data_IF_561512386920
#
_entry.id   IF_561512386920
#
_cell.length_a   1.000
_cell.length_b   1.000
_cell.length_c   1.000
_cell.angle_alpha   90.00
_cell.angle_beta   90.00
_cell.angle_gamma   90.00
#
_symmetry.space_group_name_H-M   'P 1'
#
loop_
_entity.id
_entity.type
_entity.pdbx_description
1 polymer ?
#
# COMPACT_ATOMS: atom_id res chain seq x y z
N UNK A 1 20.46 17.80 10.81
CA UNK A 1 19.21 18.22 9.97
C UNK A 1 18.78 16.93 8.75
N UNK A 2 19.97 16.13 8.40
CA UNK A 2 19.24 14.68 7.22
C UNK A 2 18.63 13.85 8.64
N UNK A 3 18.59 13.68 9.74
CA UNK A 3 17.34 12.86 10.00
C UNK A 3 16.52 13.42 10.17
N UNK A 4 16.09 14.87 10.19
CA UNK A 4 14.68 15.37 10.55
C UNK A 4 14.25 15.02 9.25
N UNK A 5 14.89 15.43 7.79
CA UNK A 5 14.16 14.68 6.63
C UNK A 5 13.82 13.69 6.70
N UNK A 6 14.89 12.78 7.16
CA UNK A 6 14.18 11.57 6.90
C UNK A 6 12.82 11.12 7.60
N UNK A 7 13.03 11.35 9.18
CA UNK A 7 12.07 11.52 9.98
C UNK A 7 10.21 12.08 9.54
N UNK A 8 10.17 13.01 8.68
CA UNK A 8 9.44 13.72 8.01
C UNK A 8 8.99 12.93 6.91
N UNK A 9 9.91 12.58 5.80
CA UNK A 9 9.71 11.55 5.00
C UNK A 9 9.09 10.01 5.51
N UNK A 10 9.27 9.19 6.14
CA UNK A 10 8.92 7.95 7.02
C UNK A 10 7.50 8.34 7.77
N UNK A 11 7.00 9.97 8.20
CA UNK A 11 5.82 9.87 8.51
C UNK A 11 4.63 10.57 7.53
N UNK A 12 5.69 11.50 6.47
CA UNK A 12 4.55 11.23 5.18
C UNK A 12 4.33 9.75 4.52
N UNK A 13 4.89 9.32 4.45
CA UNK A 13 5.14 7.57 4.07
C UNK A 13 3.63 6.58 4.68
N UNK A 14 3.94 7.02 5.91
CA UNK A 14 3.04 6.33 7.15
C UNK A 14 1.64 6.99 6.89
N UNK A 15 1.53 7.87 6.64
CA UNK A 15 0.24 9.24 6.92
C UNK A 15 -0.23 7.99 5.14
N UNK A 16 0.52 8.39 4.35
CA UNK A 16 -0.27 7.78 2.80
C UNK A 16 -0.49 6.07 3.03
N UNK A 17 0.36 5.29 3.68
CA UNK A 17 -0.23 4.18 3.92
C UNK A 17 -1.29 3.91 4.26
N UNK A 18 -1.77 4.88 6.19
CA UNK A 18 -3.09 4.39 6.68
C UNK A 18 -4.13 4.91 5.83
N UNK A 19 -3.92 5.86 4.80
CA UNK A 19 -4.73 6.69 4.06
C UNK A 19 -4.91 5.07 2.77
N UNK A 20 -3.99 4.13 2.55
CA UNK A 20 -4.12 3.48 1.10
C UNK A 20 -5.39 2.21 2.03
N UNK A 21 -4.67 1.49 3.39
CA UNK A 21 -5.48 0.27 4.21
C UNK A 21 -7.13 0.84 3.32
N UNK A 22 -7.97 1.89 3.86
CA UNK A 22 -9.09 1.98 4.08
C UNK A 22 -9.96 2.12 2.36
N UNK A 23 -9.01 2.40 1.65
CA UNK A 23 -8.86 2.42 0.12
C UNK A 23 -9.01 1.18 -0.52
N UNK A 24 -8.26 0.39 -0.26
CA UNK A 24 -7.65 -0.55 -0.95
C UNK A 24 -8.29 -2.09 -0.58
N UNK A 25 -8.04 -2.01 1.05
CA UNK A 25 -8.56 -3.33 1.59
C UNK A 25 -10.10 -3.32 2.08
N UNK A 26 -10.57 -2.47 2.00
CA UNK A 26 -12.28 -2.51 2.23
C UNK A 26 -13.02 -1.76 0.58
N UNK A 27 -12.56 -1.84 -0.52
CA UNK A 27 -13.12 -1.30 -1.67
C UNK A 27 -14.26 -2.47 -2.29
N UNK A 28 -14.04 -3.41 -2.13
CA UNK A 28 -15.26 -4.33 -2.19
C UNK A 28 -15.15 -5.75 -1.70
N UNK A 29 -16.23 -6.35 -1.37
CA UNK A 29 -15.82 -8.17 -0.88
C UNK A 29 -15.74 -8.75 -1.93
N UNK A 30 -14.95 -9.46 -2.11
CA UNK A 30 -14.77 -10.98 -2.54
C UNK A 30 -15.91 -11.80 -3.05
N UNK A 31 -16.15 -12.21 -4.26
CA UNK A 31 -16.89 -12.85 -5.31
C UNK A 31 -16.81 -14.15 -4.51
N UNK A 32 -17.51 -15.37 -4.52
CA UNK A 32 -17.29 -16.44 -4.57
C UNK A 32 -15.98 -17.05 -5.39
N UNK A 33 -16.20 -16.87 -6.42
CA UNK A 33 -15.20 -17.11 -7.44
C UNK A 33 -13.69 -17.18 -6.90
N UNK A 34 -13.76 -15.50 -6.73
CA UNK A 34 -12.25 -15.07 -6.14
C UNK A 34 -11.94 -15.92 -4.63
N UNK A 35 -13.03 -16.01 -3.93
CA UNK A 35 -12.58 -16.66 -2.56
C UNK A 35 -11.97 -18.38 -2.89
N UNK A 36 -12.92 -18.99 -3.69
CA UNK A 36 -12.07 -19.99 -3.81
C UNK A 36 -10.84 -19.99 -4.80
N UNK A 37 -10.77 -19.31 -5.65
CA UNK A 37 -9.28 -19.15 -5.95
C UNK A 37 -8.33 -18.56 -5.49
N UNK A 38 -8.61 -17.72 -4.13
CA UNK A 38 -7.99 -17.55 -2.88
C UNK A 38 -7.23 -18.76 -1.92
N UNK A 39 -8.58 -19.56 -1.76
CA UNK A 39 -8.18 -21.12 -0.67
C UNK A 39 -7.37 -21.76 -1.87
N UNK A 40 -7.48 -22.05 -2.98
CA UNK A 40 -6.63 -22.83 -3.56
C UNK A 40 -5.15 -22.39 -4.03
N UNK A 41 -4.99 -20.85 -4.00
CA UNK A 41 -3.56 -20.04 -3.85
C UNK A 41 -2.95 -20.22 -2.94
N UNK A 42 -3.71 -20.43 -1.70
CA UNK A 42 -3.22 -20.34 -0.41
C UNK A 42 -2.98 -21.65 0.28
N UNK A 43 -3.41 -22.98 -0.45
CA UNK A 43 -3.20 -24.22 -0.01
C UNK A 43 -1.67 -24.44 -0.86
N UNK A 44 -1.51 -23.90 -2.43
CA UNK A 44 -0.60 -24.09 -3.21
C UNK A 44 0.66 -23.79 -2.63
N UNK A 45 0.39 -22.57 -2.56
CA UNK A 45 1.92 -21.95 -1.72
C UNK A 45 1.79 -22.33 -0.28
N UNK A 46 0.90 -22.89 0.44
CA UNK A 46 1.28 -23.66 2.03
C UNK A 46 0.99 -22.59 3.24
N UNK A 47 0.31 -21.76 2.84
CA UNK A 47 -0.04 -21.29 3.79
C UNK A 47 -1.30 -21.50 4.95
N UNK A 48 -1.27 -21.12 6.50
CA UNK A 48 -2.47 -22.10 6.72
C UNK A 48 -3.66 -21.62 6.64
N UNK A 49 -4.39 -20.67 5.81
CA UNK A 49 -5.12 -20.50 5.63
C UNK A 49 -5.28 -19.32 4.56
N UNK A 50 -6.29 -19.30 3.82
CA UNK A 50 -6.77 -18.28 2.61
C UNK A 50 -6.71 -16.56 2.76
N UNK A 51 -6.73 -16.65 4.64
CA UNK A 51 -6.87 -15.35 5.21
C UNK A 51 -5.62 -14.61 5.29
N UNK A 52 -4.50 -15.22 5.39
CA UNK A 52 -3.08 -15.07 5.98
C UNK A 52 -2.76 -14.83 4.11
N UNK A 53 -3.05 -15.05 3.19
CA UNK A 53 -2.79 -14.72 2.15
C UNK A 53 -3.35 -13.81 1.64
N UNK A 54 -4.54 -13.23 1.93
CA UNK A 54 -5.30 -12.20 1.50
C UNK A 54 -5.01 -10.92 2.23
N UNK A 55 -3.93 -11.25 3.84
CA UNK A 55 -3.84 -10.20 4.76
C UNK A 55 -2.42 -9.84 3.87
N UNK A 56 -1.70 -10.51 3.82
CA UNK A 56 -0.46 -10.65 2.89
C UNK A 56 -0.72 -9.61 1.23
N UNK A 57 -1.34 -10.39 0.52
CA UNK A 57 -1.84 -9.40 -0.86
C UNK A 57 -2.29 -8.18 -0.72
N UNK A 58 -3.23 -7.71 0.51
CA UNK A 58 -3.56 -5.94 0.55
C UNK A 58 -2.88 -5.12 1.11
N UNK A 59 -1.41 -6.42 2.32
CA UNK A 59 -0.59 -4.76 2.94
C UNK A 59 0.54 -4.82 1.49
N UNK A 60 0.56 -5.64 0.98
CA UNK A 60 1.22 -5.60 -0.69
C UNK A 60 0.82 -4.93 -1.28
N UNK A 61 -0.58 -4.84 -2.23
CA UNK A 61 -1.34 -3.63 -2.66
C UNK A 61 -1.29 -2.12 -2.02
N UNK A 62 -1.51 -2.55 -0.60
CA UNK A 62 -1.31 -0.68 0.38
C UNK A 62 -0.17 -0.09 0.14
N UNK A 63 0.69 -1.37 -0.12
CA UNK A 63 2.60 -0.42 0.40
C UNK A 63 2.80 -0.38 -1.32
N UNK A 64 2.24 -1.08 -2.27
CA UNK A 64 2.61 -0.63 -3.64
C UNK A 64 1.98 0.78 -4.06
N UNK A 65 0.54 1.33 -3.47
CA UNK A 65 0.15 2.02 -3.60
C UNK A 65 0.16 3.45 -3.09
N UNK A 66 0.73 3.23 -1.71
CA UNK A 66 1.88 4.31 -0.94
C UNK A 66 3.05 4.59 -1.29
N UNK A 67 3.82 3.86 -2.22
CA UNK A 67 4.78 4.07 -2.51
C UNK A 67 4.29 4.73 -3.75
N UNK A 68 3.74 5.08 -4.38
CA UNK A 68 3.39 5.25 -6.14
C UNK A 68 2.83 6.76 -5.61
N UNK A 69 2.16 6.75 -4.22
CA UNK A 69 1.68 8.20 -3.83
C UNK A 69 2.57 8.92 -3.25
N UNK A 70 3.80 8.53 -2.65
CA UNK A 70 4.14 8.92 -2.01
C UNK A 70 5.41 9.44 -3.10
N UNK A 71 5.54 8.88 -3.99
CA UNK A 71 6.48 9.39 -5.47
C UNK A 71 6.07 10.15 -6.13
N UNK A 72 5.08 10.50 -6.50
CA UNK A 72 4.26 11.34 -7.49
C UNK A 72 4.02 13.14 -6.33
N UNK A 73 3.48 12.40 -5.25
CA UNK A 73 3.88 13.84 -4.25
C UNK A 73 5.08 14.58 -3.63
N UNK A 74 6.26 13.61 -4.03
CA UNK A 74 7.69 14.24 -3.92
C UNK A 74 8.25 15.14 -5.14
N UNK A 75 7.55 13.99 -6.28
CA UNK A 75 7.88 14.83 -7.79
C UNK A 75 7.09 16.08 -8.11
N UNK A 76 5.70 16.41 -7.29
CA UNK A 76 4.75 17.34 -7.85
C UNK A 76 5.19 18.55 -7.05
N UNK A 77 5.96 17.59 -5.30
CA UNK A 77 6.43 18.92 -4.49
C UNK A 77 8.07 19.82 -5.30
N UNK A 78 8.83 18.75 -5.51
CA UNK A 78 9.97 19.48 -6.39
C UNK A 78 9.64 20.46 -7.27
N UNK A 79 8.63 19.73 -8.06
CA UNK A 79 8.35 20.81 -9.46
C UNK A 79 7.63 21.81 -9.51
N UNK A 80 6.92 22.15 -8.09
CA UNK A 80 6.64 23.53 -7.56
C UNK A 80 7.47 24.16 -6.91
N UNK A 81 8.49 23.61 -6.00
CA UNK A 81 9.72 24.47 -5.79
C UNK A 81 10.47 24.95 -6.97
N UNK A 82 10.95 24.62 -7.81
CA UNK A 82 11.56 24.40 -9.39
C UNK A 82 10.91 25.46 -9.85
N UNK A 83 9.49 25.82 -9.55
CA UNK A 83 8.49 27.28 -10.04
C UNK A 83 8.26 28.36 -9.61
N UNK A 84 8.48 28.13 -8.19
CA UNK A 84 8.25 29.33 -7.44
C UNK A 84 9.52 29.73 -6.47
N UNK A 85 10.28 29.18 -6.25
CA UNK A 85 11.44 29.37 -5.49
C UNK A 85 12.60 29.50 -6.72
#
# INVERSE_FOLDING_TARGET
MKAIVLLVNILLFVVLYLITIPLVHFWRPLTRQETDWLVDSAEWLGFLNAQQLWWLLMATADFIVALVLFTVVKLLWKKWLSRHG
#
